data_IF_889785559486
#
_entry.id   IF_889785559486
#
_cell.length_a   1.000
_cell.length_b   1.000
_cell.length_c   1.000
_cell.angle_alpha   90.00
_cell.angle_beta   90.00
_cell.angle_gamma   90.00
#
_symmetry.space_group_name_H-M   'P 1'
#
loop_
_entity.id
_entity.type
_entity.pdbx_description
1 polymer ?
#
# COMPACT_ATOMS: atom_id res chain seq x y z
N UNK A 1 19.81 38.49 35.74
CA UNK A 1 18.60 37.91 35.40
C UNK A 1 18.50 37.87 33.68
N UNK A 2 18.91 37.09 33.18
CA UNK A 2 19.44 37.09 31.75
C UNK A 2 18.05 36.69 31.13
N UNK A 3 17.48 37.47 30.35
CA UNK A 3 16.23 37.00 29.81
C UNK A 3 16.58 35.96 28.39
N UNK A 4 16.15 34.94 28.02
CA UNK A 4 15.69 34.16 26.94
C UNK A 4 15.17 34.89 26.08
N UNK A 5 15.10 35.12 24.99
CA UNK A 5 14.86 36.09 23.81
C UNK A 5 14.59 34.92 23.03
N UNK A 6 12.93 33.93 22.83
CA UNK A 6 12.17 33.08 22.33
C UNK A 6 11.88 33.79 21.01
N UNK A 7 12.62 33.71 19.61
CA UNK A 7 12.66 34.04 18.39
C UNK A 7 11.11 32.81 17.60
N UNK A 8 9.95 33.11 18.24
CA UNK A 8 8.97 32.49 17.41
C UNK A 8 9.31 32.96 15.79
N UNK A 9 9.40 31.69 15.26
CA UNK A 9 9.88 31.80 13.88
C UNK A 9 7.99 31.26 13.25
N UNK A 10 7.72 32.57 12.96
CA UNK A 10 5.82 32.86 12.49
C UNK A 10 6.55 33.04 11.27
N UNK A 11 6.37 32.11 10.33
CA UNK A 11 5.89 32.42 9.40
C UNK A 11 5.80 30.82 8.22
N UNK A 12 4.85 30.64 8.52
CA UNK A 12 3.94 30.00 7.28
C UNK A 12 4.08 30.49 5.83
N UNK A 13 4.90 30.26 5.43
CA UNK A 13 4.92 30.42 4.03
C UNK A 13 3.95 29.38 3.71
N UNK A 14 3.01 29.96 2.80
CA UNK A 14 2.06 29.15 2.16
C UNK A 14 2.84 28.88 0.62
N UNK A 15 3.07 28.25 0.00
CA UNK A 15 3.88 27.72 -1.17
C UNK A 15 3.16 28.30 -1.76
N UNK A 16 3.64 28.72 -2.89
CA UNK A 16 2.96 29.29 -4.36
C UNK A 16 2.31 28.34 -5.20
N UNK A 17 1.19 28.13 -5.89
CA UNK A 17 0.79 27.07 -6.22
C UNK A 17 1.74 26.67 -7.23
N UNK A 18 2.40 25.36 -7.22
CA UNK A 18 2.86 24.87 -7.94
C UNK A 18 1.88 24.07 -8.98
N UNK A 19 2.33 24.22 -10.60
CA UNK A 19 1.33 23.89 -11.13
C UNK A 19 1.47 22.03 -10.97
N UNK A 20 2.47 21.69 -10.80
CA UNK A 20 2.78 20.02 -10.94
C UNK A 20 1.96 19.63 -9.62
N UNK A 21 2.20 19.94 -8.52
CA UNK A 21 1.28 19.49 -7.19
C UNK A 21 -0.12 19.64 -7.56
N UNK A 22 -0.60 21.05 -8.05
CA UNK A 22 -1.93 21.42 -8.65
C UNK A 22 -2.28 19.97 -9.95
N UNK A 23 -1.33 19.25 -10.41
CA UNK A 23 -2.13 18.39 -11.37
C UNK A 23 -1.87 17.18 -10.93
N UNK A 24 -0.86 16.46 -9.85
CA UNK A 24 -1.02 15.46 -9.18
C UNK A 24 -1.79 15.43 -8.32
N UNK A 25 -2.14 16.45 -7.70
CA UNK A 25 -3.68 16.48 -6.72
C UNK A 25 -4.83 16.53 -7.76
N UNK A 26 -5.01 16.83 -8.83
CA UNK A 26 -6.10 16.32 -9.90
C UNK A 26 -6.24 15.10 -10.62
N UNK A 27 -4.96 14.46 -10.58
CA UNK A 27 -5.17 12.98 -10.92
C UNK A 27 -4.90 12.24 -9.82
N UNK A 28 -4.94 12.87 -8.98
CA UNK A 28 -5.01 11.93 -7.66
C UNK A 28 -6.44 11.68 -6.97
N UNK A 29 -7.36 12.79 -7.44
CA UNK A 29 -8.52 12.59 -7.68
C UNK A 29 -9.50 11.98 -7.90
N UNK A 30 -10.39 10.48 -7.77
CA UNK A 30 -10.75 9.68 -8.31
C UNK A 30 -12.22 10.07 -8.99
N UNK A 31 -12.57 11.29 -8.67
CA UNK A 31 -13.55 12.05 -9.88
C UNK A 31 -13.43 12.98 -10.90
N UNK A 32 -11.68 13.48 -10.47
CA UNK A 32 -11.60 14.31 -11.63
C UNK A 32 -10.87 13.46 -13.16
N UNK A 33 -10.30 12.39 -12.48
CA UNK A 33 -9.47 11.93 -13.50
C UNK A 33 -10.38 11.46 -14.68
N UNK A 34 -9.90 11.85 -15.90
CA UNK A 34 -10.12 11.28 -17.31
C UNK A 34 -11.33 10.75 -17.59
N UNK A 35 -13.06 10.33 -17.07
CA UNK A 35 -13.86 9.51 -17.07
C UNK A 35 -14.34 9.73 -18.21
N UNK A 36 -13.73 9.26 -19.21
CA UNK A 36 -14.33 9.06 -20.89
C UNK A 36 -15.43 8.74 -20.77
N UNK A 37 -16.14 9.80 -21.34
CA UNK A 37 -17.63 9.78 -21.29
C UNK A 37 -18.20 7.98 -21.82
N UNK A 38 -17.73 7.35 -22.55
CA UNK A 38 -17.93 6.20 -23.14
C UNK A 38 -18.17 5.10 -22.21
N UNK A 39 -17.21 5.41 -20.67
CA UNK A 39 -17.54 4.22 -19.73
C UNK A 39 -18.73 4.25 -19.07
N UNK A 40 -19.52 5.16 -18.87
CA UNK A 40 -21.04 5.64 -18.51
C UNK A 40 -22.04 4.59 -18.93
N UNK A 41 -21.87 4.85 -19.95
CA UNK A 41 -22.71 4.18 -21.07
C UNK A 41 -22.84 2.03 -21.00
N UNK A 42 -21.23 1.95 -20.72
CA UNK A 42 -21.07 0.66 -20.91
C UNK A 42 -21.18 0.05 -19.34
N UNK A 43 -21.39 0.89 -18.09
CA UNK A 43 -22.26 0.07 -16.82
C UNK A 43 -23.45 0.27 -16.92
N UNK A 44 -24.00 0.90 -17.56
CA UNK A 44 -26.01 1.27 -18.02
C UNK A 44 -25.78 0.26 -18.41
N UNK A 45 -25.34 -0.38 -19.88
CA UNK A 45 -25.26 -1.36 -20.68
C UNK A 45 -25.45 -2.89 -19.55
N UNK A 46 -24.14 -2.90 -19.41
CA UNK A 46 -24.14 -4.14 -18.47
C UNK A 46 -25.28 -4.22 -17.40
N UNK A 47 -25.30 -3.22 -16.59
CA UNK A 47 -27.00 -3.01 -15.32
C UNK A 47 -28.41 -3.74 -16.81
N UNK A 48 -28.76 -3.27 -17.87
CA UNK A 48 -30.01 -3.36 -18.23
C UNK A 48 -29.92 -4.97 -18.36
N UNK A 49 -28.54 -5.32 -19.15
CA UNK A 49 -28.14 -6.98 -19.44
C UNK A 49 -28.48 -7.74 -18.82
N UNK A 50 -27.68 -7.64 -17.41
CA UNK A 50 -27.80 -8.53 -16.14
C UNK A 50 -29.10 -8.18 -15.31
N UNK A 51 -30.05 -7.46 -15.53
CA UNK A 51 -31.14 -7.12 -14.93
C UNK A 51 -32.20 -7.84 -15.73
N UNK A 52 -32.15 -8.09 -17.01
CA UNK A 52 -32.71 -9.22 -17.85
C UNK A 52 -32.64 -10.36 -17.79
N UNK A 53 -30.95 -10.88 -17.20
CA UNK A 53 -30.48 -12.16 -17.67
C UNK A 53 -31.23 -12.24 -16.20
N UNK A 54 -30.97 -11.58 -14.91
CA UNK A 54 -31.15 -12.11 -13.65
C UNK A 54 -33.10 -12.23 -13.60
N UNK A 55 -33.52 -11.54 -14.52
CA UNK A 55 -34.96 -11.86 -14.72
C UNK A 55 -35.47 -13.04 -14.98
N UNK A 56 -34.72 -12.99 -16.26
CA UNK A 56 -34.89 -14.25 -17.24
C UNK A 56 -34.75 -15.94 -16.18
N UNK A 57 -33.70 -15.62 -15.22
CA UNK A 57 -33.26 -16.69 -14.42
C UNK A 57 -34.07 -16.87 -13.90
N UNK A 58 -34.46 -15.47 -12.66
CA UNK A 58 -35.98 -16.32 -11.49
C UNK A 58 -37.12 -16.71 -12.07
N UNK A 59 -37.56 -16.41 -13.37
CA UNK A 59 -38.40 -16.79 -13.78
C UNK A 59 -38.38 -18.18 -14.44
N UNK A 60 -36.90 -18.60 -14.88
CA UNK A 60 -36.81 -19.89 -15.19
C UNK A 60 -36.96 -20.65 -14.02
N UNK A 61 -36.39 -20.77 -13.06
CA UNK A 61 -36.44 -21.24 -11.54
C UNK A 61 -37.61 -21.36 -10.55
N UNK A 62 -38.70 -20.38 -11.12
CA UNK A 62 -39.73 -20.31 -9.94
C UNK A 62 -41.02 -20.71 -11.10
N UNK A 63 -40.79 -20.92 -11.89
CA UNK A 63 -41.83 -21.24 -13.52
C UNK A 63 -42.32 -22.73 -13.14
N UNK A 64 -43.55 -23.62 -12.73
CA UNK A 64 -43.95 -24.84 -12.49
C UNK A 64 -43.56 -25.54 -13.89
N UNK A 65 -43.04 -26.60 -13.91
CA UNK A 65 -42.96 -27.64 -14.87
C UNK A 65 -44.58 -27.94 -15.76
N UNK A 66 -45.19 -27.65 -15.14
CA UNK A 66 -46.50 -27.82 -15.91
C UNK A 66 -46.68 -26.80 -17.19
N UNK A 67 -46.21 -25.33 -16.74
CA UNK A 67 -46.38 -24.35 -17.65
C UNK A 67 -45.27 -24.55 -18.75
N UNK A 68 -44.17 -24.71 -18.24
CA UNK A 68 -43.24 -24.87 -19.63
C UNK A 68 -43.53 -26.03 -20.42
N UNK A 69 -44.29 -27.21 -19.95
CA UNK A 69 -44.42 -28.26 -20.98
C UNK A 69 -45.78 -27.50 -21.88
N UNK A 70 -46.76 -26.90 -20.90
CA UNK A 70 -48.27 -26.97 -22.06
C UNK A 70 -48.05 -25.56 -22.88
N UNK A 71 -47.51 -24.67 -22.12
CA UNK A 71 -47.71 -23.23 -23.01
C UNK A 71 -46.39 -23.05 -23.59
N UNK A 72 -45.01 -23.29 -23.36
CA UNK A 72 -44.05 -23.14 -24.08
C UNK A 72 -43.35 -24.27 -25.35
N UNK A 73 -44.17 -26.04 -24.85
CA UNK A 73 -43.52 -26.73 -26.04
C UNK A 73 -41.60 -27.10 -25.60
N UNK A 74 -41.33 -26.85 -24.35
CA UNK A 74 -39.71 -26.83 -24.41
C UNK A 74 -39.50 -27.71 -23.61
N UNK A 75 -39.11 -28.64 -24.44
CA UNK A 75 -38.75 -30.16 -23.67
C UNK A 75 -37.54 -30.87 -23.38
N UNK A 76 -36.42 -29.92 -23.61
CA UNK A 76 -34.94 -30.27 -23.21
C UNK A 76 -34.70 -29.00 -22.29
N UNK A 77 -34.16 -28.92 -21.08
CA UNK A 77 -34.13 -28.10 -20.34
C UNK A 77 -33.31 -29.03 -19.14
N UNK A 78 -32.03 -27.91 -19.18
CA UNK A 78 -30.92 -29.07 -17.65
C UNK A 78 -31.70 -28.53 -16.44
N UNK A 79 -31.67 -29.06 -15.79
CA UNK A 79 -32.08 -30.02 -14.22
C UNK A 79 -31.81 -28.31 -13.43
N UNK A 80 -33.03 -28.23 -12.63
CA UNK A 80 -33.56 -27.48 -11.84
C UNK A 80 -32.51 -27.43 -10.57
N UNK A 81 -31.69 -28.84 -10.05
CA UNK A 81 -30.55 -28.01 -9.50
C UNK A 81 -29.48 -27.10 -9.88
N UNK A 82 -29.73 -26.91 -11.17
CA UNK A 82 -28.13 -25.98 -11.55
C UNK A 82 -28.36 -24.42 -10.76
N UNK A 83 -30.10 -24.13 -10.87
CA UNK A 83 -30.50 -23.10 -10.20
C UNK A 83 -30.26 -22.91 -8.80
N UNK A 84 -29.97 -23.92 -7.64
CA UNK A 84 -28.88 -23.80 -6.84
C UNK A 84 -27.65 -24.35 -6.27
N UNK A 85 -26.95 -25.24 -7.66
CA UNK A 85 -25.61 -25.30 -7.66
C UNK A 85 -24.77 -23.58 -8.36
N UNK A 86 -25.36 -22.90 -9.17
CA UNK A 86 -24.27 -21.81 -9.46
C UNK A 86 -24.25 -21.04 -8.34
N UNK A 87 -25.15 -20.55 -7.49
CA UNK A 87 -25.33 -19.58 -6.69
C UNK A 87 -24.00 -20.13 -5.32
N UNK A 88 -24.32 -21.43 -5.12
CA UNK A 88 -24.07 -22.05 -3.87
C UNK A 88 -22.36 -22.72 -4.21
N UNK A 89 -22.02 -22.84 -5.38
CA UNK A 89 -20.25 -22.65 -6.02
C UNK A 89 -19.86 -21.18 -6.01
N UNK A 90 -20.54 -19.90 -6.30
CA UNK A 90 -20.15 -18.85 -6.77
C UNK A 90 -20.10 -18.43 -5.26
N UNK A 91 -20.49 -18.85 -3.88
CA UNK A 91 -20.39 -18.48 -2.52
C UNK A 91 -18.81 -18.84 -1.89
N UNK A 92 -18.92 -20.28 -2.74
CA UNK A 92 -17.47 -20.93 -2.13
C UNK A 92 -16.14 -20.27 -2.63
N UNK A 93 -16.60 -20.00 -4.25
CA UNK A 93 -15.62 -19.66 -5.04
C UNK A 93 -14.98 -18.25 -3.87
N UNK A 94 -15.94 -17.21 -4.05
CA UNK A 94 -15.77 -15.96 -3.46
C UNK A 94 -14.95 -16.42 -1.81
N UNK A 95 -15.27 -17.13 -0.91
CA UNK A 95 -14.87 -17.36 0.38
C UNK A 95 -13.51 -17.89 0.23
N UNK A 96 -13.09 -18.82 -1.05
CA UNK A 96 -11.93 -19.25 -1.71
C UNK A 96 -10.96 -17.97 -2.17
N UNK A 97 -11.34 -17.13 -2.87
CA UNK A 97 -10.52 -15.78 -3.33
C UNK A 97 -10.18 -15.28 -2.16
N UNK A 98 -10.75 -15.23 -0.75
CA UNK A 98 -10.49 -14.24 0.28
C UNK A 98 -9.90 -14.84 0.75
N UNK A 99 -9.43 -16.47 1.14
CA UNK A 99 -9.03 -16.93 1.86
C UNK A 99 -7.69 -16.80 1.12
N UNK A 100 -7.51 -16.99 -0.11
CA UNK A 100 -5.96 -17.46 -1.06
C UNK A 100 -5.45 -16.22 -1.25
N UNK A 101 -6.17 -14.93 -1.43
CA UNK A 101 -6.00 -13.72 -1.19
C UNK A 101 -5.05 -12.86 -0.10
N UNK A 102 -5.55 -13.68 1.26
CA UNK A 102 -5.35 -13.65 3.07
C UNK A 102 -4.05 -13.89 3.13
N UNK A 103 -4.23 -15.32 2.49
CA UNK A 103 -2.79 -16.19 2.64
C UNK A 103 -1.30 -15.74 1.74
N UNK A 104 -1.83 -15.14 0.58
CA UNK A 104 -0.81 -14.74 -0.15
C UNK A 104 -0.16 -13.22 0.39
N UNK A 105 -1.30 -12.69 0.70
CA UNK A 105 -0.86 -11.59 1.48
C UNK A 105 0.15 -11.60 2.78
N UNK A 106 -0.35 -12.60 3.38
CA UNK A 106 0.21 -12.53 4.38
C UNK A 106 1.84 -13.47 4.42
N UNK A 107 1.65 -14.24 3.58
CA UNK A 107 2.97 -15.19 3.22
C UNK A 107 3.81 -15.33 2.34
N UNK A 108 3.74 -14.05 1.05
CA UNK A 108 4.20 -13.25 0.07
C UNK A 108 4.79 -12.15 -0.04
N UNK A 109 3.79 -11.50 0.03
CA UNK A 109 4.00 -9.99 0.24
C UNK A 109 4.05 -9.20 1.08
N UNK A 110 4.10 -9.74 2.48
CA UNK A 110 4.28 -9.00 3.90
C UNK A 110 5.61 -9.79 4.47
N UNK A 111 6.70 -9.44 4.89
CA UNK A 111 7.30 -10.12 5.51
C UNK A 111 7.29 -10.77 6.86
N UNK A 112 8.25 -11.40 7.10
CA UNK A 112 7.80 -12.76 8.25
C UNK A 112 7.64 -11.53 9.58
N UNK A 113 6.59 -11.60 10.53
CA UNK A 113 5.95 -11.03 12.13
C UNK A 113 7.37 -11.09 12.57
N UNK A 114 8.34 -11.69 12.61
CA UNK A 114 9.43 -11.77 13.41
C UNK A 114 10.56 -11.33 12.94
N UNK A 115 10.27 -10.69 11.88
CA UNK A 115 11.57 -9.55 11.02
C UNK A 115 11.97 -8.32 11.60
N UNK A 116 13.00 -7.91 11.93
CA UNK A 116 13.16 -6.35 12.40
C UNK A 116 13.09 -4.82 11.58
N UNK A 117 12.84 -5.92 9.91
CA UNK A 117 12.60 -5.38 9.10
C UNK A 117 11.37 -4.97 8.84
N UNK A 118 10.36 -4.92 9.83
CA UNK A 118 9.03 -4.97 9.99
C UNK A 118 8.78 -3.60 10.38
N UNK A 119 9.93 -3.08 11.47
CA UNK A 119 10.17 -1.66 11.85
C UNK A 119 10.78 -0.69 11.67
N UNK A 120 11.70 -1.56 10.94
CA UNK A 120 13.03 -0.60 10.13
C UNK A 120 13.19 0.04 8.80
N UNK A 121 12.82 1.31 8.61
CA UNK A 121 13.04 2.05 7.19
C UNK A 121 14.70 1.95 6.46
N UNK A 122 14.71 2.22 5.08
CA UNK A 122 16.09 2.39 4.26
C UNK A 122 16.45 3.59 4.89
N UNK A 123 16.19 4.36 5.88
CA UNK A 123 17.19 5.29 6.50
C UNK A 123 16.94 5.27 8.30
N UNK A 124 17.06 4.32 8.87
CA UNK A 124 17.35 3.72 9.87
C UNK A 124 18.80 3.32 10.11
N UNK A 125 19.80 3.70 10.81
CA UNK A 125 20.77 4.11 11.01
C UNK A 125 20.71 3.05 12.41
N UNK A 126 22.25 1.58 11.84
CA UNK A 126 22.35 0.84 13.38
C UNK A 126 23.77 1.12 13.55
N UNK A 127 23.93 1.14 15.15
CA UNK A 127 25.44 0.61 15.65
C UNK A 127 25.98 -0.38 14.87
N UNK A 128 27.71 0.42 14.31
CA UNK A 128 28.34 0.46 13.75
C UNK A 128 28.34 0.17 11.36
N UNK A 129 26.87 1.14 11.44
CA UNK A 129 26.87 1.96 10.64
C UNK A 129 28.01 2.70 9.48
N UNK A 130 28.80 2.99 10.83
CA UNK A 130 29.85 4.13 10.21
C UNK A 130 31.49 3.50 10.21
N UNK A 131 31.33 2.27 10.28
CA UNK A 131 32.42 1.09 10.47
C UNK A 131 32.39 1.48 8.71
N UNK A 132 31.14 1.28 8.03
CA UNK A 132 30.89 1.33 6.55
C UNK A 132 31.48 2.41 5.76
N UNK A 133 31.29 3.41 6.42
CA UNK A 133 31.60 4.98 5.96
C UNK A 133 33.41 4.52 5.44
N UNK A 134 33.93 4.00 6.86
CA UNK A 134 35.70 3.90 6.93
C UNK A 134 35.94 2.76 5.83
N UNK A 135 35.29 1.88 4.87
CA UNK A 135 36.02 1.15 3.58
C UNK A 135 35.76 -0.21 4.44
N UNK A 136 35.74 -0.56 4.97
CA UNK A 136 34.57 -2.17 5.84
C UNK A 136 33.64 -2.28 5.20
N UNK A 137 33.03 -3.04 3.90
CA UNK A 137 32.18 -3.52 3.26
C UNK A 137 31.63 -4.65 4.31
N UNK A 138 30.61 -4.24 5.15
CA UNK A 138 29.89 -4.98 5.69
C UNK A 138 28.15 -4.97 5.37
N UNK A 139 27.50 -6.06 4.96
CA UNK A 139 26.21 -6.50 4.48
C UNK A 139 25.54 -5.68 5.52
N UNK A 140 24.44 -4.82 4.87
CA UNK A 140 23.37 -4.64 5.88
C UNK A 140 22.36 -5.20 6.39
N UNK A 141 22.55 -6.69 5.66
CA UNK A 141 21.55 -7.56 6.39
C UNK A 141 22.04 -7.75 8.38
N UNK A 142 23.76 -7.92 7.82
CA UNK A 142 24.59 -8.57 8.95
C UNK A 142 24.57 -7.57 9.84
N UNK A 143 23.98 -6.33 9.85
CA UNK A 143 24.07 -4.96 10.76
C UNK A 143 22.61 -5.53 11.28
N UNK A 144 21.68 -5.35 10.59
CA UNK A 144 20.82 -5.61 11.38
C UNK A 144 20.60 -6.79 12.20
N UNK A 145 21.03 -7.94 11.90
CA UNK A 145 20.77 -9.42 12.66
C UNK A 145 22.22 -9.02 14.23
N UNK A 146 23.22 -8.16 13.68
CA UNK A 146 23.93 -7.71 14.90
C UNK A 146 22.85 -6.20 15.74
N UNK A 147 21.68 -6.13 15.10
CA UNK A 147 20.77 -4.93 16.39
C UNK A 147 19.86 -5.57 16.53
N UNK A 148 19.42 -7.11 16.29
CA UNK A 148 18.14 -7.84 16.86
C UNK A 148 18.53 -7.94 18.15
N UNK A 149 20.07 -8.33 18.71
CA UNK A 149 20.24 -8.38 19.95
C UNK A 149 20.03 -7.03 20.74
N UNK A 150 20.25 -5.69 20.43
CA UNK A 150 19.98 -4.85 20.98
C UNK A 150 18.38 -4.05 21.03
N UNK A 151 17.26 -4.92 20.67
CA UNK A 151 15.61 -4.97 20.36
C UNK A 151 15.47 -5.04 22.04
N UNK A 152 16.03 -6.27 22.35
CA UNK A 152 15.51 -7.20 23.70
C UNK A 152 16.66 -6.48 24.96
N UNK A 153 17.93 -6.27 24.63
CA UNK A 153 19.32 -5.99 25.91
C UNK A 153 19.76 -4.75 25.36
N UNK A 154 19.88 -3.98 26.63
CA UNK A 154 20.57 -2.76 26.07
C UNK A 154 21.58 -2.71 25.83
N UNK A 155 22.14 -1.92 24.80
CA UNK A 155 23.48 -1.64 24.64
C UNK A 155 23.94 -0.71 25.61
N UNK A 156 24.96 -1.07 26.07
CA UNK A 156 25.58 -0.48 27.44
C UNK A 156 25.08 1.00 28.38
N UNK A 157 23.54 0.37 28.75
CA UNK A 157 23.34 0.78 29.84
C UNK A 157 23.22 2.46 29.93
N UNK A 158 22.88 2.99 28.86
CA UNK A 158 22.78 4.43 28.87
C UNK A 158 21.33 4.80 28.09
N UNK A 159 20.93 4.91 28.77
CA UNK A 159 18.43 5.15 28.27
C UNK A 159 18.54 6.31 29.06
N UNK A 160 17.91 6.94 27.72
CA UNK A 160 17.18 8.53 28.27
C UNK A 160 18.00 9.87 27.59
N UNK A 161 18.95 9.55 26.05
CA UNK A 161 19.31 10.59 25.75
C UNK A 161 18.04 11.35 25.08
N UNK A 162 18.33 12.70 25.21
CA UNK A 162 16.89 13.74 24.47
C UNK A 162 17.36 13.27 23.08
N UNK A 163 16.06 13.20 22.37
CA UNK A 163 15.84 12.39 20.81
C UNK A 163 16.43 13.86 19.82
N UNK A 164 16.71 15.12 20.46
CA UNK A 164 17.60 15.84 19.47
C UNK A 164 19.32 15.74 19.38
N UNK A 165 19.45 14.60 20.64
CA UNK A 165 21.19 14.65 20.63
C UNK A 165 21.54 13.42 19.97
N UNK A 166 20.57 12.67 20.12
CA UNK A 166 20.51 11.54 19.44
C UNK A 166 20.40 11.56 17.76
N UNK A 167 19.31 12.90 17.20
CA UNK A 167 19.52 12.89 15.89
C UNK A 167 20.45 13.49 15.45
N UNK A 168 21.04 14.21 16.15
CA UNK A 168 22.50 15.10 15.73
C UNK A 168 23.57 14.32 16.00
N UNK A 169 23.97 13.15 16.30
CA UNK A 169 24.52 12.01 16.78
C UNK A 169 24.36 11.66 15.61
N UNK A 170 23.59 10.63 15.02
CA UNK A 170 23.46 9.96 14.24
C UNK A 170 23.09 10.14 12.76
N UNK A 171 22.24 11.22 12.59
CA UNK A 171 21.99 12.28 10.85
C UNK A 171 23.13 12.99 10.81
N UNK A 172 24.06 13.76 11.80
CA UNK A 172 24.48 14.69 11.32
C UNK A 172 25.56 14.68 10.15
N UNK A 173 25.76 14.28 9.55
CA UNK A 173 27.07 13.56 8.65
C UNK A 173 26.67 14.52 7.05
N UNK A 174 25.05 14.78 7.22
CA UNK A 174 24.83 15.19 5.33
C UNK A 174 25.11 16.81 4.75
N UNK A 175 25.77 17.15 5.11
CA UNK A 175 26.24 19.20 4.25
C UNK A 175 27.47 18.93 4.41
N UNK A 176 28.46 18.24 4.77
CA UNK A 176 30.02 18.91 4.28
C UNK A 176 30.98 18.02 3.00
N UNK A 177 30.20 17.20 2.38
CA UNK A 177 30.90 16.53 1.31
C UNK A 177 30.32 17.71 0.16
N UNK A 178 29.26 18.07 0.05
CA UNK A 178 29.01 19.14 -1.35
C UNK A 178 29.91 19.89 -2.17
N UNK A 179 30.77 20.76 -1.27
CA UNK A 179 31.69 22.35 -1.73
C UNK A 179 32.93 22.55 -1.82
N UNK A 180 33.77 21.37 -1.84
CA UNK A 180 35.66 21.87 -2.04
C UNK A 180 36.04 21.29 -3.49
N UNK A 181 35.29 20.65 -4.16
CA UNK A 181 36.36 20.12 -5.54
C UNK A 181 35.64 20.77 -6.86
N UNK A 182 35.64 22.53 -7.02
CA UNK A 182 35.64 22.40 -8.52
C UNK A 182 36.01 23.89 -8.48
N UNK A 183 37.37 24.47 -7.81
CA UNK A 183 38.31 25.37 -7.73
C UNK A 183 40.11 25.48 -8.37
N UNK A 184 40.38 24.44 -8.96
CA UNK A 184 41.71 24.81 -9.60
C UNK A 184 42.17 23.63 -10.35
N UNK A 185 42.30 23.68 -11.69
CA UNK A 185 43.64 24.34 -12.40
C UNK A 185 43.37 24.88 -14.12
N UNK A 186 44.17 25.98 -14.26
CA UNK A 186 44.13 26.27 -15.44
C UNK A 186 45.28 26.93 -15.32
N UNK A 187 46.50 26.54 -15.61
CA UNK A 187 47.91 27.26 -16.31
C UNK A 187 47.97 26.43 -17.52
#
# INVERSE_FOLDING_TARGET
MSSLSLSILSRSSSPRPNPQEDSLARESDVTVSNITPSKEYQGFAIWVISSICLGCWICWTTLPESILHHQLSIYYYPDRYWAVAIPSYSLMLMVFIYYFLALYNTEVLTLKLDDVCCIVDEHSHFPGDVDNAKGIDVSRQELIDSAVEYIHNAPSGVWDLPITLVNEVLYNDDDNDSDDDNDEINI
#
